data_IF_885193712758
#
_entry.id   IF_885193712758
#
_cell.length_a   1.000
_cell.length_b   1.000
_cell.length_c   1.000
_cell.angle_alpha   90.00
_cell.angle_beta   90.00
_cell.angle_gamma   90.00
#
_symmetry.space_group_name_H-M   'P 1'
#
loop_
_entity.id
_entity.type
_entity.pdbx_description
1 polymer ?
#
# COMPACT_ATOMS: atom_id res chain seq x y z
N UNK A 1 3.94 -25.64 57.46
CA UNK A 1 3.85 -23.99 57.70
C UNK A 1 3.86 -23.61 56.80
N UNK A 2 2.34 -22.21 57.17
CA UNK A 2 1.75 -21.53 55.42
C UNK A 2 1.87 -22.00 54.46
N UNK A 3 1.00 -22.09 53.82
CA UNK A 3 -0.36 -21.40 53.45
C UNK A 3 0.08 -19.80 52.71
N UNK A 4 0.01 -19.64 51.17
CA UNK A 4 -1.23 -18.85 50.63
C UNK A 4 -1.17 -19.42 48.98
N UNK A 5 -2.51 -19.92 48.78
CA UNK A 5 -2.99 -20.10 47.20
C UNK A 5 -3.75 -18.96 46.42
N UNK A 6 -3.24 -19.02 45.39
CA UNK A 6 -3.88 -18.10 44.18
C UNK A 6 -4.41 -18.93 42.85
N UNK A 7 -5.13 -19.82 42.88
CA UNK A 7 -6.09 -20.23 41.70
C UNK A 7 -6.56 -18.98 40.79
N UNK A 8 -6.62 -19.62 39.16
CA UNK A 8 -6.82 -18.08 38.49
C UNK A 8 -8.07 -17.84 38.22
N UNK A 9 -8.28 -16.61 37.79
CA UNK A 9 -9.59 -16.21 37.14
C UNK A 9 -9.62 -16.48 35.44
N UNK A 10 -10.98 -16.85 35.47
CA UNK A 10 -11.25 -17.08 33.79
C UNK A 10 -11.90 -15.79 33.60
N UNK A 11 -11.67 -15.15 32.33
CA UNK A 11 -11.93 -14.47 31.80
C UNK A 11 -13.23 -14.83 30.51
N UNK A 12 -14.21 -14.11 31.06
CA UNK A 12 -15.57 -14.65 30.37
C UNK A 12 -15.15 -14.42 28.94
N UNK A 13 -16.08 -15.40 27.99
CA UNK A 13 -16.28 -14.93 26.71
C UNK A 13 -17.27 -14.00 26.49
N UNK A 14 -17.44 -12.71 25.44
CA UNK A 14 -18.25 -11.82 25.21
C UNK A 14 -18.74 -12.96 24.12
N UNK A 15 -20.20 -13.35 23.67
CA UNK A 15 -20.05 -13.27 22.55
C UNK A 15 -20.87 -11.78 21.69
N UNK A 16 -20.44 -12.13 21.05
CA UNK A 16 -20.74 -10.20 20.13
C UNK A 16 -21.90 -11.19 19.10
N UNK A 17 -23.13 -10.56 18.88
CA UNK A 17 -24.17 -11.38 18.20
C UNK A 17 -24.17 -9.88 17.32
N UNK A 18 -23.45 -9.93 16.13
CA UNK A 18 -23.38 -8.98 14.98
C UNK A 18 -25.48 -8.88 14.60
N UNK A 19 -25.92 -7.60 14.57
CA UNK A 19 -26.95 -7.71 13.98
C UNK A 19 -26.56 -7.01 12.67
N UNK A 20 -26.62 -7.25 11.40
CA UNK A 20 -26.88 -6.99 10.00
C UNK A 20 -28.08 -5.73 9.97
N UNK A 21 -27.46 -4.65 9.82
CA UNK A 21 -28.58 -3.36 9.74
C UNK A 21 -28.64 -3.36 7.89
N UNK A 22 -29.60 -3.73 6.90
CA UNK A 22 -29.56 -3.15 5.32
C UNK A 22 -30.20 -1.63 5.54
N UNK A 23 -28.85 -1.22 5.39
CA UNK A 23 -29.08 0.62 4.85
C UNK A 23 -29.81 0.10 3.31
N UNK A 24 -30.88 0.25 3.22
CA UNK A 24 -31.33 0.97 1.49
C UNK A 24 -31.02 1.81 0.80
N UNK A 25 -29.94 2.16 0.30
CA UNK A 25 -29.31 3.47 -0.39
C UNK A 25 -30.43 3.75 -1.83
N UNK A 26 -30.82 4.10 -1.86
CA UNK A 26 -32.18 4.40 -2.89
C UNK A 26 -31.00 5.29 -4.28
N UNK A 27 -30.28 4.69 -5.29
CA UNK A 27 -29.04 6.01 -6.11
C UNK A 27 -29.93 6.27 -6.90
N UNK A 28 -30.55 7.29 -6.78
CA UNK A 28 -31.19 8.38 -8.24
C UNK A 28 -29.64 8.14 -9.18
N UNK A 29 -30.28 7.71 -10.56
CA UNK A 29 -29.21 7.54 -11.64
C UNK A 29 -29.81 8.71 -12.55
N UNK A 30 -28.88 9.52 -12.21
CA UNK A 30 -28.46 10.59 -13.39
C UNK A 30 -28.36 9.64 -14.44
N UNK A 31 -29.14 10.17 -15.29
CA UNK A 31 -28.57 9.43 -16.68
C UNK A 31 -26.67 9.85 -17.15
N UNK A 32 -26.29 9.14 -18.10
CA UNK A 32 -25.16 9.59 -18.32
C UNK A 32 -24.98 10.86 -18.74
N UNK A 33 -24.37 12.05 -18.42
CA UNK A 33 -24.24 13.28 -18.85
C UNK A 33 -23.41 12.96 -20.15
N UNK A 34 -23.88 13.47 -21.40
CA UNK A 34 -23.19 13.07 -23.04
C UNK A 34 -21.74 13.97 -23.08
N UNK A 35 -20.42 13.24 -23.05
CA UNK A 35 -19.42 13.71 -23.04
C UNK A 35 -19.31 15.35 -23.42
N UNK A 36 -18.22 16.52 -22.58
CA UNK A 36 -18.24 17.69 -23.07
C UNK A 36 -16.56 18.15 -23.38
N UNK A 37 -17.09 18.75 -24.20
CA UNK A 37 -15.68 19.21 -24.87
C UNK A 37 -14.49 20.00 -23.90
N UNK A 38 -13.77 19.78 -23.81
CA UNK A 38 -12.73 20.50 -22.99
C UNK A 38 -11.43 20.26 -23.99
N UNK A 39 -11.11 21.55 -24.37
CA UNK A 39 -10.22 22.23 -24.74
C UNK A 39 -10.22 21.00 -26.13
N UNK A 40 -9.27 20.27 -26.76
CA UNK A 40 -8.82 19.30 -28.38
C UNK A 40 -9.80 18.52 -28.27
N UNK A 41 -10.13 17.89 -26.65
CA UNK A 41 -10.69 16.25 -26.50
C UNK A 41 -12.43 16.72 -25.92
N UNK A 42 -13.04 15.76 -26.38
CA UNK A 42 -14.32 15.18 -25.34
C UNK A 42 -13.97 14.54 -24.00
N UNK A 43 -14.39 14.73 -22.96
CA UNK A 43 -14.39 13.79 -21.61
C UNK A 43 -15.44 13.77 -21.63
N UNK A 44 -15.92 12.50 -21.27
CA UNK A 44 -17.14 11.94 -21.27
C UNK A 44 -17.63 10.82 -19.66
N UNK A 45 -18.50 10.49 -19.94
CA UNK A 45 -18.72 9.13 -18.32
C UNK A 45 -17.84 9.18 -17.71
N UNK A 46 -17.55 8.22 -16.87
CA UNK A 46 -16.73 7.92 -15.83
C UNK A 46 -15.56 8.83 -15.36
N UNK A 47 -14.89 8.59 -16.64
CA UNK A 47 -13.79 9.61 -16.99
C UNK A 47 -13.74 11.04 -16.58
N UNK A 48 -15.29 11.85 -17.41
CA UNK A 48 -16.00 13.17 -16.79
C UNK A 48 -16.15 12.95 -15.48
N UNK A 49 -16.77 12.66 -15.09
CA UNK A 49 -17.26 12.15 -13.38
C UNK A 49 -16.05 12.46 -12.64
N UNK A 50 -14.82 11.65 -12.72
CA UNK A 50 -13.64 11.45 -12.17
C UNK A 50 -13.22 12.47 -12.06
N UNK A 51 -13.13 13.76 -13.32
CA UNK A 51 -11.91 14.74 -14.01
C UNK A 51 -12.97 15.46 -13.09
N UNK A 52 -14.34 16.13 -13.11
CA UNK A 52 -14.81 16.99 -12.46
C UNK A 52 -14.66 16.91 -10.49
N UNK A 53 -14.30 15.75 -10.19
CA UNK A 53 -14.18 15.46 -8.43
C UNK A 53 -13.24 15.48 -8.55
N UNK A 54 -12.00 15.45 -8.96
CA UNK A 54 -10.69 15.50 -8.73
C UNK A 54 -9.96 17.03 -9.02
N UNK A 55 -11.00 18.06 -9.17
CA UNK A 55 -10.80 19.40 -9.52
C UNK A 55 -10.33 19.62 -10.93
N UNK A 56 -10.83 18.94 -11.95
CA UNK A 56 -10.90 19.15 -13.42
C UNK A 56 -9.80 20.01 -14.09
N UNK A 57 -10.07 21.49 -15.03
CA UNK A 57 -8.88 21.68 -15.18
C UNK A 57 -7.57 22.10 -14.54
N UNK A 58 -8.35 23.00 -13.30
CA UNK A 58 -7.29 23.49 -12.59
C UNK A 58 -6.34 22.69 -12.25
N UNK A 59 -6.77 21.15 -11.94
CA UNK A 59 -5.35 19.97 -11.95
C UNK A 59 -4.97 18.95 -12.63
N UNK A 60 -5.72 19.18 -14.13
CA UNK A 60 -5.09 18.22 -14.94
C UNK A 60 -4.76 18.75 -16.16
N UNK A 61 -5.29 20.21 -16.42
CA UNK A 61 -4.99 20.92 -17.81
C UNK A 61 -6.55 20.34 -18.99
N UNK A 62 -5.48 20.68 -20.21
CA UNK A 62 -6.84 20.31 -21.46
C UNK A 62 -6.67 18.65 -21.52
N UNK A 63 -7.38 17.74 -22.09
CA UNK A 63 -7.38 15.87 -22.30
C UNK A 63 -6.04 16.90 -23.10
N UNK A 64 -5.18 15.62 -23.67
CA UNK A 64 -3.89 15.48 -24.78
C UNK A 64 -4.45 14.38 -25.68
N UNK A 65 -5.41 13.24 -25.28
CA UNK A 65 -5.85 12.33 -26.13
C UNK A 65 -7.32 12.40 -26.26
N UNK A 66 -7.89 11.55 -27.09
CA UNK A 66 -9.23 11.10 -26.99
C UNK A 66 -9.50 9.88 -25.69
N UNK A 67 -10.34 9.73 -25.31
CA UNK A 67 -10.79 8.41 -24.49
C UNK A 67 -10.53 7.33 -25.51
N UNK A 68 -9.60 6.35 -25.06
CA UNK A 68 -8.93 5.68 -25.55
C UNK A 68 -9.16 4.30 -24.93
N UNK A 69 -9.28 3.26 -25.64
CA UNK A 69 -9.41 1.71 -24.78
C UNK A 69 -7.82 1.64 -24.29
N UNK A 70 -7.89 1.12 -22.96
CA UNK A 70 -6.81 0.52 -22.23
C UNK A 70 -6.37 -1.16 -21.92
N UNK A 71 -5.23 -1.37 -21.69
CA UNK A 71 -5.59 -3.07 -21.63
C UNK A 71 -6.36 -3.79 -20.74
N UNK A 72 -6.77 -5.01 -21.33
CA UNK A 72 -7.50 -5.98 -20.09
C UNK A 72 -9.28 -5.44 -19.92
N UNK A 73 -9.72 -4.29 -20.89
CA UNK A 73 -11.06 -4.04 -21.21
C UNK A 73 -11.38 -2.79 -20.41
N UNK A 74 -10.44 -1.90 -20.12
CA UNK A 74 -10.91 -0.41 -19.25
C UNK A 74 -10.72 0.68 -20.49
N UNK A 75 -10.29 1.84 -19.92
CA UNK A 75 -10.35 3.10 -21.31
C UNK A 75 -9.58 4.05 -20.05
N UNK A 76 -8.95 4.92 -20.87
CA UNK A 76 -8.10 5.80 -19.94
C UNK A 76 -8.26 7.30 -21.21
N UNK A 77 -7.54 8.25 -20.58
CA UNK A 77 -7.35 9.77 -21.09
C UNK A 77 -6.09 10.32 -20.55
N UNK A 78 -5.47 10.84 -21.27
CA UNK A 78 -4.29 11.85 -20.58
C UNK A 78 -4.72 13.38 -20.53
N UNK A 79 -4.20 13.97 -20.31
CA UNK A 79 -4.02 15.13 -19.70
C UNK A 79 -3.06 16.20 -19.53
N UNK A 80 -2.85 17.17 -20.36
CA UNK A 80 -1.38 17.97 -20.25
C UNK A 80 -0.54 18.12 -19.02
N UNK A 81 -1.38 18.06 -17.60
CA UNK A 81 -0.32 17.97 -16.44
C UNK A 81 0.41 16.86 -15.55
N UNK A 82 1.18 16.13 -16.99
CA UNK A 82 1.03 14.56 -16.55
C UNK A 82 0.12 13.79 -15.60
N UNK A 83 -0.92 13.90 -16.24
CA UNK A 83 -1.83 13.26 -15.48
C UNK A 83 -2.49 12.64 -16.46
N UNK A 84 -3.16 11.14 -16.15
CA UNK A 84 -4.34 10.29 -16.51
C UNK A 84 -5.36 10.06 -15.78
N UNK A 85 -6.61 9.74 -16.66
CA UNK A 85 -7.35 8.75 -15.34
C UNK A 85 -7.87 7.80 -16.44
N UNK A 86 -7.72 6.67 -15.34
CA UNK A 86 -8.12 5.38 -15.98
C UNK A 86 -9.44 4.99 -15.87
N UNK A 87 -10.20 4.24 -16.18
CA UNK A 87 -11.50 3.67 -16.26
C UNK A 87 -11.33 2.31 -16.34
N UNK A 88 -11.94 1.00 -14.92
CA UNK A 88 -12.20 -0.39 -15.37
C UNK A 88 -13.45 -0.83 -14.75
N UNK A 89 -14.20 -1.89 -15.40
CA UNK A 89 -15.85 -2.06 -14.54
C UNK A 89 -15.28 -2.55 -13.39
N UNK A 90 -14.36 -2.93 -12.53
CA UNK A 90 -14.25 -3.26 -11.26
C UNK A 90 -13.35 -2.41 -10.28
N UNK A 91 -13.22 -1.08 -10.83
CA UNK A 91 -12.70 0.06 -10.18
C UNK A 91 -12.86 1.32 -10.46
N UNK A 92 -13.84 1.45 -11.39
CA UNK A 92 -14.26 2.74 -11.65
C UNK A 92 -13.10 3.56 -12.07
N UNK A 93 -13.33 4.86 -12.63
CA UNK A 93 -12.41 6.03 -12.67
C UNK A 93 -11.43 6.41 -11.69
N UNK A 94 -10.24 6.29 -11.96
CA UNK A 94 -9.50 7.57 -10.81
C UNK A 94 -8.02 8.00 -11.78
N UNK A 95 -7.68 9.02 -11.58
CA UNK A 95 -6.63 9.60 -11.79
C UNK A 95 -5.59 9.31 -10.75
N UNK A 96 -4.18 9.26 -12.10
CA UNK A 96 -2.39 8.96 -11.50
C UNK A 96 -1.99 10.04 -12.12
N UNK A 97 -1.17 10.89 -11.38
CA UNK A 97 -0.40 11.86 -12.02
C UNK A 97 1.10 11.81 -11.25
N UNK A 98 1.61 13.09 -12.13
CA UNK A 98 3.10 13.05 -11.64
C UNK A 98 4.10 11.64 -11.20
N UNK A 99 4.65 11.59 -10.29
CA UNK A 99 5.61 10.98 -10.41
C UNK A 99 5.15 9.40 -10.05
N UNK A 100 3.73 9.51 -9.25
CA UNK A 100 3.12 8.24 -9.14
C UNK A 100 3.02 7.52 -10.25
N UNK A 101 2.01 8.51 -11.34
CA UNK A 101 1.81 8.06 -12.89
C UNK A 101 3.35 7.32 -13.77
N UNK A 102 4.33 8.32 -13.21
CA UNK A 102 5.69 7.74 -13.53
C UNK A 102 6.11 6.59 -13.55
N UNK A 103 6.00 6.47 -12.19
CA UNK A 103 6.35 4.56 -11.74
C UNK A 103 5.40 3.66 -11.74
N UNK A 104 4.14 4.16 -12.29
CA UNK A 104 3.84 2.92 -12.38
C UNK A 104 3.53 2.81 -14.26
N UNK A 105 3.86 3.67 -15.21
CA UNK A 105 4.34 3.40 -16.34
C UNK A 105 5.59 2.14 -16.43
N UNK A 106 6.35 3.01 -15.66
CA UNK A 106 7.99 1.95 -15.61
C UNK A 106 7.16 0.84 -15.55
N UNK A 107 6.18 0.25 -14.43
CA UNK A 107 5.89 -1.04 -14.55
C UNK A 107 5.13 -1.44 -15.55
N UNK A 108 4.93 -1.01 -16.34
CA UNK A 108 3.72 -1.72 -17.43
C UNK A 108 2.79 -1.32 -17.24
N UNK A 109 2.13 -0.08 -16.59
CA UNK A 109 0.66 0.35 -16.32
C UNK A 109 -0.84 -0.62 -16.27
N UNK A 110 -1.05 -0.09 -16.71
CA UNK A 110 -2.29 -1.78 -16.42
C UNK A 110 -2.17 -2.89 -16.92
N UNK A 111 -1.35 -3.25 -17.58
CA UNK A 111 -0.60 -4.40 -18.25
C UNK A 111 0.35 -5.15 -17.17
N UNK A 112 0.79 -4.26 -16.56
CA UNK A 112 1.78 -4.68 -15.16
C UNK A 112 1.33 -5.42 -14.07
N UNK A 113 2.02 -5.73 -13.23
CA UNK A 113 1.77 -6.24 -11.80
C UNK A 113 0.96 -5.21 -11.02
N UNK A 114 0.84 -4.40 -11.05
CA UNK A 114 -0.01 -3.39 -10.12
C UNK A 114 -1.61 -3.30 -10.64
N UNK A 115 -2.02 -3.57 -12.17
CA UNK A 115 -3.24 -3.72 -12.91
C UNK A 115 -3.60 -2.04 -12.90
N UNK A 116 -5.00 -1.73 -12.54
CA UNK A 116 -5.64 -0.90 -12.84
C UNK A 116 -5.60 -0.38 -11.02
N UNK A 117 -5.73 1.91 -10.91
CA UNK A 117 -5.72 2.41 -10.14
C UNK A 117 -7.09 1.96 -9.25
N UNK A 118 -7.69 1.87 -8.06
CA UNK A 118 -8.34 1.75 -7.42
C UNK A 118 -8.76 2.93 -6.57
N UNK A 119 -7.90 4.04 -6.46
CA UNK A 119 -8.00 5.23 -5.70
C UNK A 119 -7.78 6.37 -6.60
N UNK A 120 -7.92 7.19 -6.55
CA UNK A 120 -7.19 8.79 -7.23
C UNK A 120 -6.20 9.08 -6.22
N UNK A 121 -5.18 9.80 -7.38
CA UNK A 121 -4.04 9.93 -6.00
C UNK A 121 -3.96 11.18 -5.17
N UNK A 122 -3.86 10.55 -3.57
CA UNK A 122 -4.29 10.72 -2.08
C UNK A 122 -3.85 11.75 -1.39
N UNK A 123 -3.61 12.52 -0.93
CA UNK A 123 -2.38 12.88 0.10
C UNK A 123 -2.29 11.93 0.94
N UNK A 124 -1.01 11.54 2.19
CA UNK A 124 -1.02 10.65 3.18
C UNK A 124 -1.75 11.47 4.29
N UNK A 125 -2.52 10.88 5.06
CA UNK A 125 -2.80 11.72 6.30
C UNK A 125 -2.32 12.66 7.04
N UNK A 126 -0.97 12.25 7.69
CA UNK A 126 0.20 12.88 8.89
C UNK A 126 1.20 13.72 8.20
N UNK A 127 1.73 12.55 7.08
CA UNK A 127 2.96 13.21 6.86
C UNK A 127 3.13 13.47 5.07
N UNK A 128 3.81 14.22 4.71
CA UNK A 128 3.85 15.00 3.65
C UNK A 128 4.21 14.05 2.14
N UNK A 129 3.57 13.55 1.47
CA UNK A 129 3.63 12.53 0.82
C UNK A 129 1.70 12.50 -0.15
N UNK A 130 2.52 11.75 -0.72
CA UNK A 130 0.97 11.08 -2.07
C UNK A 130 0.81 9.48 -2.26
N UNK A 131 -0.08 9.00 -2.87
CA UNK A 131 -0.10 7.58 -2.80
C UNK A 131 -1.57 7.30 -3.88
N UNK A 132 -1.70 6.43 -4.79
CA UNK A 132 -2.76 5.80 -5.15
C UNK A 132 -2.41 4.17 -4.61
N UNK A 133 -3.46 3.54 -4.33
CA UNK A 133 -3.85 1.98 -4.46
C UNK A 133 -3.86 1.48 -5.95
N UNK A 134 -3.64 0.26 -5.85
CA UNK A 134 -3.80 0.02 -7.60
C UNK A 134 -4.50 -2.05 -7.22
N UNK A 135 -4.72 -2.73 -7.70
CA UNK A 135 -5.67 -3.92 -7.75
C UNK A 135 -4.31 -4.93 -6.94
N UNK A 136 -3.15 -4.85 -7.56
CA UNK A 136 -2.12 -5.14 -7.65
C UNK A 136 -1.09 -4.68 -6.41
N UNK A 137 -1.79 -3.89 -5.75
CA UNK A 137 -0.62 -2.87 -4.62
C UNK A 137 -0.58 -1.38 -4.11
N UNK A 138 0.25 -0.99 -4.22
CA UNK A 138 0.28 0.63 -3.82
C UNK A 138 1.60 1.18 -4.47
N UNK A 139 1.38 2.64 -4.85
CA UNK A 139 2.47 3.27 -5.05
C UNK A 139 2.49 4.45 -3.84
N UNK A 140 3.58 4.83 -3.62
CA UNK A 140 3.85 5.71 -2.53
C UNK A 140 4.69 6.98 -2.64
N UNK A 141 4.54 7.73 -2.72
CA UNK A 141 5.64 8.78 -3.10
C UNK A 141 5.74 10.23 -2.04
N UNK A 142 7.04 10.69 -1.32
CA UNK A 142 7.49 11.53 -0.50
C UNK A 142 8.61 12.23 -1.06
N UNK A 143 8.75 13.42 -0.97
CA UNK A 143 9.75 14.22 -0.69
C UNK A 143 11.02 13.24 0.01
N UNK A 144 12.00 13.49 -0.69
CA UNK A 144 13.36 12.81 -0.29
C UNK A 144 13.26 10.90 -0.61
N UNK A 145 12.43 10.54 -0.44
CA UNK A 145 12.05 9.03 -1.14
C UNK A 145 11.82 8.18 -2.48
N UNK A 146 10.91 9.77 -3.10
CA UNK A 146 10.71 9.36 -4.68
C UNK A 146 9.52 8.26 -4.78
N UNK A 147 8.80 7.88 -5.87
CA UNK A 147 8.28 7.31 -5.83
C UNK A 147 8.57 5.49 -5.73
N UNK A 148 7.70 4.64 -4.91
CA UNK A 148 7.84 3.44 -4.93
C UNK A 148 6.73 2.29 -4.26
N UNK A 149 6.70 1.27 -5.30
CA UNK A 149 5.80 0.06 -5.75
C UNK A 149 6.08 -0.69 -3.79
N UNK A 150 5.00 -1.05 -3.18
CA UNK A 150 4.67 -1.69 -2.35
C UNK A 150 3.21 -2.85 -2.45
N UNK A 151 3.57 -4.31 -2.61
CA UNK A 151 2.40 -4.82 -2.76
C UNK A 151 1.90 -6.21 -1.93
N UNK A 152 1.50 -6.98 -2.37
CA UNK A 152 1.11 -8.22 -1.61
C UNK A 152 1.04 -8.50 0.05
N UNK A 153 1.67 -9.35 0.54
CA UNK A 153 1.96 -9.22 2.18
C UNK A 153 2.78 -8.52 2.94
N UNK A 154 3.41 -7.56 1.96
CA UNK A 154 4.34 -6.61 2.37
C UNK A 154 3.83 -5.25 2.49
N UNK A 155 2.99 -4.84 2.30
CA UNK A 155 1.70 -3.84 2.10
C UNK A 155 0.91 -4.25 3.17
N UNK A 156 0.49 -4.96 3.19
CA UNK A 156 -0.79 -5.99 4.37
C UNK A 156 0.43 -5.91 5.64
N UNK A 157 1.03 -5.94 5.87
CA UNK A 157 1.89 -5.99 7.02
C UNK A 157 2.15 -4.25 7.40
N UNK A 158 3.24 -3.15 6.41
CA UNK A 158 3.37 -1.96 6.17
C UNK A 158 1.50 -1.68 6.88
N UNK A 159 0.51 -2.13 6.84
CA UNK A 159 -0.72 -1.56 6.82
C UNK A 159 -1.01 -2.07 8.34
N UNK A 160 -0.93 -2.83 8.19
CA UNK A 160 -1.29 -3.11 10.08
C UNK A 160 -0.01 -2.63 10.64
N UNK A 161 1.22 -2.11 10.14
CA UNK A 161 1.67 -1.83 10.92
C UNK A 161 1.90 -0.14 11.23
N UNK A 162 0.83 0.34 10.37
CA UNK A 162 0.19 2.00 10.92
C UNK A 162 0.92 2.57 9.84
N UNK A 163 1.05 1.92 8.21
CA UNK A 163 1.57 2.78 6.97
C UNK A 163 3.01 3.77 7.20
N UNK A 164 2.90 4.91 6.14
CA UNK A 164 3.69 5.75 6.53
C UNK A 164 3.78 6.58 7.80
N UNK A 165 2.40 6.47 8.42
CA UNK A 165 2.74 7.14 10.07
C UNK A 165 3.79 6.14 11.36
N UNK A 166 3.85 4.64 10.68
CA UNK A 166 4.53 3.64 11.24
C UNK A 166 5.93 4.55 11.79
N UNK A 167 6.83 3.87 12.64
CA UNK A 167 8.27 4.15 12.32
C UNK A 167 9.09 3.76 11.58
N UNK A 168 8.39 3.10 10.43
CA UNK A 168 8.60 2.57 9.02
C UNK A 168 8.96 4.15 8.42
N UNK A 169 8.15 4.48 8.34
CA UNK A 169 7.91 5.92 7.14
C UNK A 169 7.75 5.13 5.57
N UNK A 170 8.01 6.25 4.71
CA UNK A 170 7.70 5.67 3.39
C UNK A 170 8.54 4.60 2.83
N UNK A 171 8.05 3.66 2.00
CA UNK A 171 9.09 2.92 1.47
C UNK A 171 10.24 3.44 0.60
N UNK A 172 11.42 3.44 0.30
CA UNK A 172 12.86 3.72 -0.24
C UNK A 172 13.17 2.42 -1.59
N UNK A 173 12.60 1.73 -1.24
CA UNK A 173 12.53 0.58 -2.56
C UNK A 173 11.40 -0.18 -3.39
N UNK A 174 11.39 -0.27 -4.02
CA UNK A 174 10.38 -1.14 -5.06
C UNK A 174 10.23 -2.76 -4.02
N UNK A 175 9.07 -3.37 -4.12
CA UNK A 175 9.54 -4.60 -3.89
C UNK A 175 10.88 -5.39 -4.13
N UNK A 176 11.83 -5.85 -3.80
CA UNK A 176 12.84 -6.87 -4.50
C UNK A 176 12.99 -8.32 -3.94
N UNK A 177 13.22 -8.82 -4.77
CA UNK A 177 13.45 -10.56 -4.43
C UNK A 177 14.86 -10.84 -3.75
N UNK A 178 14.23 -11.26 -2.51
CA UNK A 178 15.34 -11.95 -1.49
C UNK A 178 15.18 -13.36 -1.70
N UNK A 179 16.17 -14.06 -0.88
CA UNK A 179 16.55 -15.59 -1.24
C UNK A 179 15.34 -16.66 -0.67
N UNK A 180 15.27 -17.73 -1.74
CA UNK A 180 14.41 -18.97 -1.12
C UNK A 180 12.84 -18.29 -1.34
N UNK A 181 12.93 -17.14 -3.06
CA UNK A 181 11.70 -16.67 -3.10
C UNK A 181 11.03 -15.69 -2.36
N UNK A 182 11.45 -15.52 -1.47
CA UNK A 182 11.14 -14.45 -0.62
C UNK A 182 11.14 -13.19 -1.51
N UNK A 183 10.94 -11.63 -0.53
CA UNK A 183 10.60 -10.89 -0.91
C UNK A 183 10.99 -9.73 0.37
N UNK A 184 10.87 -8.30 -0.05
CA UNK A 184 11.54 -7.69 1.00
C UNK A 184 11.02 -5.66 0.05
N UNK A 185 10.78 -4.58 1.35
CA UNK A 185 11.01 -3.67 0.68
C UNK A 185 11.81 -2.88 1.88
N UNK A 186 12.42 -1.95 1.13
CA UNK A 186 13.40 -1.49 2.62
C UNK A 186 12.74 0.12 2.33
N UNK A 187 12.80 0.80 4.19
CA UNK A 187 12.53 2.01 4.11
C UNK A 187 13.73 2.65 5.31
N UNK A 188 13.36 4.02 5.65
CA UNK A 188 14.71 4.32 5.96
C UNK A 188 14.60 3.79 7.40
N UNK A 189 14.25 3.65 8.37
CA UNK A 189 14.07 3.33 9.88
C UNK A 189 13.94 1.53 9.67
N UNK A 190 14.07 0.99 9.06
CA UNK A 190 13.49 -0.74 8.97
C UNK A 190 12.95 -1.27 7.66
N UNK A 191 12.77 -2.39 7.51
CA UNK A 191 12.23 -2.69 6.47
C UNK A 191 11.56 -4.46 6.92
N UNK A 192 10.80 -4.46 5.41
CA UNK A 192 9.89 -5.55 5.94
C UNK A 192 10.10 -6.43 5.00
N UNK A 193 10.62 -7.79 5.57
CA UNK A 193 10.94 -8.89 4.81
C UNK A 193 9.61 -10.05 5.09
N UNK A 194 9.48 -10.90 3.33
CA UNK A 194 8.87 -11.96 3.33
C UNK A 194 9.41 -13.15 2.88
N UNK A 195 8.85 -14.09 3.40
CA UNK A 195 9.33 -15.71 2.78
C UNK A 195 7.79 -15.85 2.60
N UNK A 196 7.42 -17.25 1.75
CA UNK A 196 6.80 -18.41 1.66
C UNK A 196 6.24 -18.87 2.90
N UNK A 197 7.11 -18.94 3.61
CA UNK A 197 7.21 -20.01 4.79
C UNK A 197 6.99 -19.16 6.45
N UNK A 198 7.43 -18.23 6.50
CA UNK A 198 7.37 -17.23 7.60
C UNK A 198 6.40 -15.95 7.27
N UNK A 199 6.11 -15.78 6.40
CA UNK A 199 4.84 -14.54 6.21
C UNK A 199 5.66 -13.18 6.16
N UNK A 200 5.49 -12.16 6.26
CA UNK A 200 5.53 -11.06 6.45
C UNK A 200 6.25 -10.05 7.84
N UNK A 201 7.29 -9.93 7.87
CA UNK A 201 7.96 -9.37 9.18
C UNK A 201 8.90 -7.69 9.38
N UNK A 202 8.29 -7.18 10.43
CA UNK A 202 9.03 -5.83 10.41
C UNK A 202 10.01 -6.09 11.05
N UNK A 203 11.64 -5.68 10.65
CA UNK A 203 13.00 -6.01 11.06
C UNK A 203 13.34 -4.18 11.36
N UNK A 204 13.17 -3.87 12.28
CA UNK A 204 13.70 -2.13 12.46
C UNK A 204 15.26 -2.55 13.83
N UNK A 205 15.22 -0.99 13.96
CA UNK A 205 16.38 -0.80 15.19
C UNK A 205 17.72 -1.83 15.74
N UNK A 206 17.96 -1.49 16.51
CA UNK A 206 19.06 -2.55 16.70
C UNK A 206 19.37 -3.71 16.42
N UNK A 207 18.01 -4.63 16.49
CA UNK A 207 18.14 -5.85 16.33
C UNK A 207 18.26 -5.74 14.53
N UNK A 208 17.62 -5.02 13.84
CA UNK A 208 17.78 -5.27 12.37
C UNK A 208 19.15 -5.05 12.24
N UNK A 209 20.00 -3.83 12.87
CA UNK A 209 21.01 -3.97 12.79
C UNK A 209 22.39 -5.13 12.76
N UNK A 210 21.96 -6.04 14.23
CA UNK A 210 22.45 -6.96 14.40
C UNK A 210 22.48 -8.15 13.46
N UNK A 211 21.26 -8.26 13.06
CA UNK A 211 20.62 -9.21 11.74
C UNK A 211 21.54 -8.62 10.49
N UNK A 212 22.09 -7.23 10.50
CA UNK A 212 22.37 -7.30 9.14
C UNK A 212 23.94 -6.92 8.95
N UNK A 213 24.49 -6.60 10.09
CA UNK A 213 25.83 -7.20 10.41
C UNK A 213 26.26 -8.83 9.95
N UNK A 214 25.46 -9.44 10.33
CA UNK A 214 25.00 -11.14 10.03
C UNK A 214 25.04 -11.71 9.11
N UNK A 215 24.49 -10.44 8.09
CA UNK A 215 24.10 -11.18 6.69
C UNK A 215 23.17 -11.41 6.29
N UNK A 216 21.65 -10.69 7.10
CA UNK A 216 20.48 -10.59 7.47
C UNK A 216 19.94 -11.64 6.93
N UNK A 217 19.05 -11.92 6.00
CA UNK A 217 18.45 -13.06 5.32
C UNK A 217 18.78 -13.92 4.65
N UNK A 218 20.50 -13.53 4.25
CA UNK A 218 21.32 -14.27 3.38
C UNK A 218 22.16 -15.03 4.46
N UNK A 219 22.42 -14.63 5.65
CA UNK A 219 23.13 -14.78 6.62
C UNK A 219 22.37 -16.05 7.70
N UNK A 220 23.20 -16.60 8.76
CA UNK A 220 22.52 -17.59 9.62
C UNK A 220 21.42 -17.36 10.59
N UNK A 221 21.28 -16.03 10.67
CA UNK A 221 19.80 -15.92 11.23
C UNK A 221 18.41 -16.95 10.25
N UNK A 222 18.94 -16.16 8.90
CA UNK A 222 17.68 -16.10 7.64
C UNK A 222 16.52 -15.32 8.23
N UNK A 223 15.45 -15.21 7.32
CA UNK A 223 13.71 -14.13 7.29
C UNK A 223 13.46 -14.41 9.43
N UNK A 224 13.20 -13.12 9.56
CA UNK A 224 11.96 -12.88 10.37
C UNK A 224 11.43 -13.61 10.45
N UNK A 225 10.54 -14.42 11.51
CA UNK A 225 9.73 -15.31 11.76
C UNK A 225 8.47 -14.85 12.92
N UNK A 226 9.30 -13.58 13.12
CA UNK A 226 7.86 -12.90 14.33
C UNK A 226 8.31 -10.74 13.90
N UNK A 227 7.49 -10.31 14.67
CA UNK A 227 7.79 -9.12 14.38
C UNK A 227 8.81 -8.73 16.03
N UNK A 228 9.13 -7.67 16.19
CA UNK A 228 10.08 -7.31 17.44
C UNK A 228 8.63 -7.61 18.96
N UNK A 229 9.15 -8.46 19.76
CA UNK A 229 8.05 -8.36 20.96
C UNK A 229 9.22 -8.15 22.64
N UNK A 230 8.96 -7.93 23.53
CA UNK A 230 8.99 -7.56 24.65
C UNK A 230 9.69 -8.70 25.39
N UNK A 231 11.04 -8.83 25.27
CA UNK A 231 11.76 -10.29 27.00
C UNK A 231 12.39 -9.16 27.44
N UNK A 232 12.45 -9.76 28.45
CA UNK A 232 13.68 -9.39 29.75
C UNK A 232 14.05 -8.23 29.74
N UNK A 233 13.02 -7.19 29.83
CA UNK A 233 13.26 -6.14 30.00
C UNK A 233 14.25 -5.10 28.86
N UNK A 234 13.76 -5.82 27.92
CA UNK A 234 14.30 -5.51 26.39
C UNK A 234 13.53 -5.50 25.60
N UNK A 235 14.06 -6.13 24.29
CA UNK A 235 13.30 -6.40 23.09
C UNK A 235 14.03 -7.73 22.35
N UNK A 236 13.14 -8.60 21.89
CA UNK A 236 13.79 -9.65 21.35
C UNK A 236 13.03 -10.15 19.73
N UNK A 237 13.31 -10.84 19.16
CA UNK A 237 12.99 -10.88 17.53
C UNK A 237 13.22 -12.39 17.12
N UNK A 238 12.49 -13.29 16.65
CA UNK A 238 13.15 -14.83 16.65
C UNK A 238 13.40 -14.66 14.89
N UNK A 239 14.04 -15.68 14.04
CA UNK A 239 14.12 -15.58 13.05
C UNK A 239 14.46 -16.85 13.00
N UNK A 240 14.63 -17.55 11.27
CA UNK A 240 14.43 -19.33 11.27
C UNK A 240 16.09 -19.90 11.83
N UNK A 241 17.18 -19.23 12.06
CA UNK A 241 18.09 -19.44 12.45
C UNK A 241 18.21 -19.19 14.04
N UNK A 242 17.38 -18.40 14.26
CA UNK A 242 17.55 -18.51 16.44
C UNK A 242 16.79 -16.88 16.46
N UNK A 243 17.13 -16.42 17.59
CA UNK A 243 16.66 -15.26 18.08
C UNK A 243 17.84 -14.00 18.43
N UNK A 244 17.23 -12.79 18.41
CA UNK A 244 18.52 -11.54 18.47
C UNK A 244 17.68 -11.04 19.86
N UNK A 245 18.14 -10.22 20.61
CA UNK A 245 17.69 -9.81 21.63
C UNK A 245 18.64 -8.60 21.82
N UNK A 246 17.64 -7.19 22.18
CA UNK A 246 18.19 -5.96 22.85
C UNK A 246 18.11 -5.57 23.56
N UNK A 247 18.61 -5.11 24.59
CA UNK A 247 18.58 -4.21 26.00
C UNK A 247 18.83 -2.96 25.98
N UNK A 248 18.15 -2.05 26.70
CA UNK A 248 18.39 -0.51 26.73
C UNK A 248 19.62 -0.19 27.24
#
# INVERSE_FOLDING_TARGET
>A
MARLSRTPRPHGRVALTAATATALAALLTAGPAGARPIGPFDVGGAIEVEYDQAGGGAVFGDPVTPESDAGRGGKFQAFERNASIYWHPSTGANAVGGAIRDKWGNLGWENGVLGYPVTREESTPSKPGRYNHFQGGSIYWSVGTAAHQIGGAIRDKWAAYGWENSPLGFPITDEAAAKNNGRYNLFNDGAIYWSPKYGAHVVWGAIRTTWEARAGANGGYGYPTSDEYDYQGGKAQDFEGGRITWQP
#
